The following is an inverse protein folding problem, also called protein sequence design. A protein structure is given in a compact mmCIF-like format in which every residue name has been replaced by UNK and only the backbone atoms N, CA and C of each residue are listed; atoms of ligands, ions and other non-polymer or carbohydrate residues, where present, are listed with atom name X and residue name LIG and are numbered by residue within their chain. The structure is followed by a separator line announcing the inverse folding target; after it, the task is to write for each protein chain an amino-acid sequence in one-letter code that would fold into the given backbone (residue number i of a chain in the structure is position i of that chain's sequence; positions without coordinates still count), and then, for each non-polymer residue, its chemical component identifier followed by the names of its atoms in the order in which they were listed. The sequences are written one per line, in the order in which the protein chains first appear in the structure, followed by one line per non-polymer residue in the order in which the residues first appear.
data_IF_748615093755
#
_entry.id   IF_748615093755
#
_cell.length_a   1.000
_cell.length_b   1.000
_cell.length_c   1.000
_cell.angle_alpha   90.00
_cell.angle_beta   90.00
_cell.angle_gamma   90.00
#
_symmetry.space_group_name_H-M   'P 1'
#
loop_
_entity.id
_entity.type
_entity.pdbx_description
1 polymer ?
#
# COMPACT_ATOMS: atom_id res chain seq x y z
N UNK A 1 18.70 -17.37 17.58
CA UNK A 1 18.14 -15.81 18.01
C UNK A 1 18.67 -15.38 16.59
N UNK A 2 17.67 -14.37 16.22
CA UNK A 2 17.60 -13.53 15.34
C UNK A 2 18.62 -12.54 16.01
N UNK A 3 19.28 -11.75 14.88
CA UNK A 3 20.65 -10.58 15.37
C UNK A 3 20.02 -8.87 15.55
N UNK A 4 18.02 -9.22 15.45
CA UNK A 4 17.66 -7.96 16.49
C UNK A 4 17.39 -7.12 14.95
N UNK A 5 16.14 -6.20 15.75
CA UNK A 5 16.31 -4.63 14.45
C UNK A 5 17.22 -3.99 14.01
N UNK A 6 18.16 -3.96 14.73
CA UNK A 6 19.62 -3.15 15.04
C UNK A 6 20.19 -3.77 13.65
N UNK A 7 20.33 -4.77 13.70
CA UNK A 7 20.78 -5.78 12.49
C UNK A 7 20.20 -5.34 11.30
N UNK A 8 18.60 -5.48 11.59
CA UNK A 8 17.73 -5.44 10.16
C UNK A 8 17.93 -3.73 9.49
N UNK A 9 18.23 -2.82 10.32
CA UNK A 9 18.47 -1.45 10.19
C UNK A 9 19.96 -1.12 9.55
N UNK A 10 21.18 -2.13 10.11
CA UNK A 10 21.97 -2.09 9.38
C UNK A 10 22.19 -2.38 8.02
N UNK A 11 21.21 -3.63 7.76
CA UNK A 11 21.49 -4.27 6.37
C UNK A 11 20.46 -3.64 5.10
N UNK A 12 19.19 -2.96 6.08
CA UNK A 12 18.49 -2.14 5.08
C UNK A 12 19.92 -0.95 4.74
N UNK A 13 20.51 -0.19 5.75
CA UNK A 13 20.61 1.25 5.42
C UNK A 13 22.03 0.52 4.61
N UNK A 14 22.58 -0.60 4.47
CA UNK A 14 23.96 -0.62 3.56
C UNK A 14 23.32 -0.88 2.32
N UNK A 15 22.18 -1.53 1.84
CA UNK A 15 21.50 -1.54 0.80
C UNK A 15 20.75 -0.50 -0.14
N UNK A 16 20.09 0.26 1.07
CA UNK A 16 19.64 1.87 0.68
C UNK A 16 20.77 2.80 -0.12
N UNK A 17 22.54 2.81 0.10
CA UNK A 17 23.05 3.42 -0.27
C UNK A 17 23.17 3.06 -1.86
N UNK A 18 23.17 1.80 -2.17
CA UNK A 18 23.43 1.81 -3.53
C UNK A 18 22.15 1.67 -4.33
N UNK A 19 20.65 1.27 -3.48
CA UNK A 19 19.61 1.65 -4.53
C UNK A 19 18.02 1.86 -2.94
N UNK A 20 17.98 3.28 -3.22
CA UNK A 20 17.70 3.79 -1.92
C UNK A 20 16.27 4.14 -1.67
N UNK A 21 15.43 3.89 -3.37
CA UNK A 21 13.86 2.84 -3.52
C UNK A 21 13.85 1.39 -3.52
N UNK A 22 14.73 0.99 -3.59
CA UNK A 22 14.18 -0.62 -3.50
C UNK A 22 13.32 -0.89 -2.44
N UNK A 23 11.94 -0.70 -3.18
CA UNK A 23 10.87 -1.66 -2.55
C UNK A 23 10.59 -2.72 -1.98
N UNK A 24 11.52 -3.78 -2.16
CA UNK A 24 11.70 -5.36 -1.73
C UNK A 24 12.20 -4.98 -0.65
N UNK A 25 13.43 -4.41 -0.49
CA UNK A 25 14.25 -4.18 0.89
C UNK A 25 13.54 -3.30 1.85
N UNK A 26 12.75 -2.65 1.40
CA UNK A 26 11.88 -1.27 2.10
C UNK A 26 10.78 -2.50 3.53
N UNK A 27 9.97 -3.23 1.83
CA UNK A 27 9.03 -4.08 2.72
C UNK A 27 9.24 -5.12 3.76
N UNK A 28 10.76 -5.20 3.36
CA UNK A 28 11.92 -6.59 4.08
C UNK A 28 12.37 -5.90 5.62
N UNK A 29 12.41 -4.69 5.60
CA UNK A 29 12.91 -3.55 6.74
C UNK A 29 11.61 -3.22 7.64
N UNK A 30 10.17 -3.12 6.94
CA UNK A 30 8.90 -2.71 7.53
C UNK A 30 8.82 -3.76 8.03
N UNK A 31 8.75 -5.09 7.64
CA UNK A 31 8.15 -6.48 8.24
C UNK A 31 8.69 -6.45 9.86
N UNK A 32 10.32 -5.91 9.90
CA UNK A 32 11.21 -6.15 10.98
C UNK A 32 10.70 -4.83 11.78
N UNK A 33 9.87 -3.95 11.56
CA UNK A 33 9.27 -3.14 12.56
C UNK A 33 8.04 -3.03 13.25
N UNK A 34 7.38 -4.15 12.44
CA UNK A 34 6.05 -4.64 12.99
C UNK A 34 5.98 -4.82 14.53
N UNK A 35 4.77 -5.05 15.31
CA UNK A 35 4.79 -5.13 16.82
C UNK A 35 5.25 -7.07 17.61
N UNK A 36 5.32 -7.49 16.16
CA UNK A 36 4.93 -8.75 16.29
C UNK A 36 6.19 -9.42 15.91
N UNK A 37 7.51 -8.45 16.09
CA UNK A 37 8.55 -8.69 16.52
C UNK A 37 9.71 -7.60 17.09
N UNK A 38 8.63 -7.27 17.79
CA UNK A 38 9.34 -6.31 19.19
C UNK A 38 9.40 -5.18 18.47
N UNK A 39 8.90 -4.33 17.66
CA UNK A 39 8.48 -3.00 16.84
C UNK A 39 7.25 -2.27 17.48
N UNK A 40 6.77 -0.96 16.77
CA UNK A 40 5.59 -0.53 16.81
C UNK A 40 5.08 -0.11 15.36
N UNK A 41 3.69 0.07 15.55
CA UNK A 41 3.09 0.37 14.43
C UNK A 41 3.30 2.00 13.93
N UNK A 42 3.59 2.67 14.87
CA UNK A 42 4.08 4.11 14.92
C UNK A 42 5.69 3.76 14.36
N UNK A 43 6.40 3.24 14.65
CA UNK A 43 8.14 3.18 13.68
C UNK A 43 7.28 2.44 12.11
N UNK A 44 6.00 1.58 12.06
CA UNK A 44 6.04 0.69 10.60
C UNK A 44 5.85 2.28 9.82
N UNK A 45 4.75 2.81 10.30
CA UNK A 45 3.63 4.35 9.44
C UNK A 45 4.99 5.54 9.24
N UNK A 46 5.88 5.59 10.43
CA UNK A 46 7.01 6.72 10.20
C UNK A 46 8.00 6.24 9.15
N UNK A 47 8.21 5.09 9.06
CA UNK A 47 9.35 4.55 8.08
C UNK A 47 8.70 4.79 6.82
N UNK A 48 7.47 4.32 6.86
CA UNK A 48 6.62 3.43 5.21
C UNK A 48 6.37 5.84 4.56
N UNK A 49 6.26 6.05 5.54
CA UNK A 49 5.72 7.84 5.11
C UNK A 49 7.52 8.16 4.69
N UNK A 50 8.33 8.20 5.18
CA UNK A 50 10.10 8.57 4.76
C UNK A 50 10.14 7.74 3.46
N UNK A 51 9.66 6.73 3.25
CA UNK A 51 9.99 5.87 1.64
C UNK A 51 9.26 6.76 0.63
N UNK A 52 7.84 7.27 1.27
CA UNK A 52 6.68 7.72 -0.04
C UNK A 52 7.27 9.00 0.39
N UNK A 53 8.18 10.08 0.71
CA UNK A 53 8.71 11.37 0.92
C UNK A 53 9.99 11.50 -0.12
N UNK A 54 11.07 10.83 0.16
CA UNK A 54 11.66 10.94 -0.24
C UNK A 54 11.97 10.20 -1.73
N UNK A 55 11.12 9.50 -2.01
CA UNK A 55 10.73 8.90 -3.69
C UNK A 55 10.53 9.79 -4.75
N UNK A 56 11.22 9.73 -5.53
CA UNK A 56 10.67 10.17 -6.65
C UNK A 56 9.81 10.24 -7.74
N UNK A 57 8.68 11.30 -8.22
CA UNK A 57 7.66 11.06 -8.39
C UNK A 57 7.69 9.75 -9.23
N UNK A 58 6.56 9.09 -9.46
CA UNK A 58 5.37 8.03 -10.13
C UNK A 58 6.51 6.54 -9.67
N UNK A 59 7.43 6.57 -8.21
CA UNK A 59 8.13 5.51 -7.44
C UNK A 59 7.06 4.29 -7.55
N UNK A 60 7.69 3.67 -6.72
CA UNK A 60 6.44 2.61 -6.55
C UNK A 60 6.29 2.58 -4.86
N UNK A 61 7.40 3.37 -4.42
CA UNK A 61 7.72 3.65 -2.64
C UNK A 61 6.46 3.63 -1.82
N UNK A 62 5.40 4.08 -2.54
CA UNK A 62 4.13 4.02 -1.46
C UNK A 62 3.24 2.89 -1.56
N UNK A 63 4.12 1.29 -2.04
CA UNK A 63 3.59 0.03 -1.78
C UNK A 63 4.18 -0.15 -0.19
N UNK A 64 5.36 0.60 0.48
CA UNK A 64 6.00 0.17 1.73
C UNK A 64 4.83 1.03 2.83
N UNK A 65 4.25 2.31 2.11
CA UNK A 65 2.89 2.72 3.21
C UNK A 65 2.05 1.91 3.25
N UNK A 66 1.32 1.14 1.99
CA UNK A 66 -0.02 -0.07 1.87
C UNK A 66 0.89 -1.18 2.67
N UNK A 67 2.01 -1.91 2.32
CA UNK A 67 2.18 -2.87 3.39
C UNK A 67 2.02 -2.12 4.94
N UNK A 68 2.36 -1.17 5.50
CA UNK A 68 2.48 -1.12 6.90
C UNK A 68 0.94 -0.27 7.51
N UNK A 69 0.01 -0.06 6.77
CA UNK A 69 -1.14 0.36 6.88
C UNK A 69 -2.62 -0.88 7.33
N UNK A 70 -1.51 -2.24 5.98
CA UNK A 70 -2.34 -3.32 5.74
C UNK A 70 -1.93 -4.39 6.86
N UNK A 71 -0.46 -4.23 7.23
CA UNK A 71 -0.12 -4.89 8.72
C UNK A 71 -0.70 -4.39 10.48
N UNK A 72 -1.18 -3.15 10.37
CA UNK A 72 -1.76 -2.46 11.10
C UNK A 72 -2.98 -2.88 11.21
N UNK A 73 -3.95 -3.16 9.91
CA UNK A 73 -4.95 -3.38 10.40
C UNK A 73 -5.31 -5.11 10.32
N UNK A 74 -4.43 -5.83 9.68
CA UNK A 74 -4.07 -7.25 10.33
C UNK A 74 -3.82 -7.22 11.78
N UNK A 75 -3.49 -6.34 12.62
CA UNK A 75 -3.25 -6.83 14.06
C UNK A 75 -4.65 -6.48 14.96
N UNK A 76 -5.14 -5.52 14.18
CA UNK A 76 -6.42 -4.76 14.60
C UNK A 76 -7.34 -6.04 15.41
N UNK A 77 -8.06 -6.04 16.55
CA UNK A 77 -9.56 -6.93 16.91
C UNK A 77 -10.38 -6.93 15.73
N UNK A 78 -11.31 -7.58 15.27
CA UNK A 78 -12.07 -7.94 14.17
C UNK A 78 -13.13 -6.37 14.19
N UNK A 79 -13.51 -6.16 15.76
CA UNK A 79 -14.55 -4.95 15.79
C UNK A 79 -14.12 -3.37 15.60
N UNK A 80 -12.65 -3.51 15.33
CA UNK A 80 -11.56 -2.42 15.59
C UNK A 80 -11.52 -2.21 13.94
N UNK A 81 -11.09 -3.44 13.04
CA UNK A 81 -10.51 -3.45 11.87
C UNK A 81 -11.40 -3.08 10.47
N UNK A 82 -12.85 -3.12 11.06
CA UNK A 82 -13.58 -2.84 10.15
C UNK A 82 -13.91 -1.10 9.50
N UNK A 83 -13.10 -0.38 10.73
CA UNK A 83 -13.41 0.89 10.27
C UNK A 83 -11.95 2.10 9.98
N UNK A 84 -10.76 1.08 10.32
CA UNK A 84 -9.36 1.68 9.97
C UNK A 84 -9.13 2.42 8.84
N UNK A 85 -9.57 1.76 7.69
CA UNK A 85 -9.00 2.38 6.30
C UNK A 85 -10.00 3.52 6.13
N UNK A 86 -11.15 3.94 6.97
CA UNK A 86 -12.25 4.90 6.88
C UNK A 86 -11.41 5.72 7.79
N UNK A 87 -10.39 5.91 8.59
CA UNK A 87 -10.04 6.91 9.21
C UNK A 87 -9.24 8.09 8.40
N UNK A 88 -9.55 9.67 8.87
CA UNK A 88 -9.50 10.58 7.98
C UNK A 88 -7.94 10.83 7.85
N UNK A 89 -6.79 10.60 8.59
CA UNK A 89 -5.83 10.43 8.83
C UNK A 89 -5.40 8.79 7.82
N UNK A 90 -5.92 8.10 7.69
CA UNK A 90 -5.19 7.01 6.79
C UNK A 90 -5.90 7.21 5.65
N UNK A 91 -7.03 7.53 4.96
CA UNK A 91 -7.44 8.31 4.18
C UNK A 91 -6.43 8.63 3.33
N UNK A 92 -6.17 10.24 3.85
CA UNK A 92 -5.36 11.22 3.44
C UNK A 92 -3.69 10.72 3.09
N UNK A 93 -3.28 9.49 3.92
CA UNK A 93 -1.93 9.16 3.60
C UNK A 93 -1.98 8.57 2.16
N UNK A 94 -2.51 7.61 2.18
CA UNK A 94 -3.07 7.28 1.03
C UNK A 94 -3.53 7.65 -0.73
N UNK A 95 -4.20 8.87 -0.21
CA UNK A 95 -5.05 9.65 -1.29
C UNK A 95 -3.25 10.65 -1.88
N UNK A 96 -2.77 10.65 -1.01
CA UNK A 96 -1.52 11.70 -0.97
C UNK A 96 -0.62 11.00 -1.96
N UNK A 97 -0.27 9.00 -1.39
CA UNK A 97 0.83 8.69 -1.66
C UNK A 97 0.13 8.01 -2.99
N UNK A 98 -1.06 7.27 -3.72
CA UNK A 98 -1.66 7.40 -4.35
C UNK A 98 -1.08 8.11 -5.73
N UNK A 99 -1.31 9.54 -5.51
CA UNK A 99 -0.94 11.07 -6.81
C UNK A 99 0.68 11.30 -6.55
N UNK A 100 1.43 10.48 -5.65
CA UNK A 100 3.16 10.85 -5.70
C UNK A 100 3.41 9.49 -6.78
N UNK A 101 2.62 8.71 -6.86
CA UNK A 101 3.44 6.98 -6.96
C UNK A 101 2.55 6.83 -8.35
N UNK A 102 2.19 5.75 -8.30
CA UNK A 102 1.34 5.16 -9.35
C UNK A 102 0.37 5.94 -10.08
N UNK A 103 -0.50 7.27 -9.81
CA UNK A 103 -0.78 8.22 -10.58
C UNK A 103 -0.28 9.62 -11.02
N UNK A 104 1.09 9.69 -10.64
CA UNK A 104 1.80 10.24 -11.29
C UNK A 104 2.23 9.71 -12.82
N UNK A 105 2.15 11.06 -13.72
CA UNK A 105 2.34 10.72 -15.02
C UNK A 105 4.17 10.42 -15.43
N UNK A 106 4.65 10.13 -14.66
CA UNK A 106 6.18 9.78 -14.64
C UNK A 106 6.33 8.51 -14.01
N UNK A 107 5.00 7.66 -13.62
CA UNK A 107 4.97 5.83 -13.18
C UNK A 107 5.25 5.48 -14.49
N UNK A 108 6.43 4.53 -14.51
CA UNK A 108 6.87 3.04 -15.20
C UNK A 108 6.07 2.39 -14.91
N UNK A 109 4.95 1.47 -15.84
CA UNK A 109 4.65 0.17 -16.12
C UNK A 109 5.33 -0.82 -15.30
N UNK A 110 5.07 -1.69 -14.55
CA UNK A 110 6.15 -3.12 -13.90
C UNK A 110 5.36 -3.68 -12.82
N UNK A 111 6.43 -4.64 -12.70
CA UNK A 111 5.73 -5.35 -11.59
C UNK A 111 5.41 -4.72 -9.65
N UNK A 112 6.18 -3.76 -9.28
CA UNK A 112 6.60 -3.40 -8.34
C UNK A 112 5.25 -2.00 -8.43
N UNK A 113 4.79 -1.48 -9.54
CA UNK A 113 3.91 -0.23 -9.56
C UNK A 113 2.23 -1.17 -10.09
N UNK A 114 2.50 -2.46 -11.06
CA UNK A 114 1.30 -3.34 -10.69
C UNK A 114 1.08 -3.90 -8.97
N UNK A 115 1.76 -4.30 -7.76
CA UNK A 115 1.58 -4.40 -6.85
C UNK A 115 0.87 -3.00 -5.81
N UNK A 116 1.39 -1.66 -6.31
CA UNK A 116 0.68 -0.63 -5.74
C UNK A 116 -0.53 -0.59 -6.04
N UNK A 117 -0.96 -0.58 -7.48
CA UNK A 117 -2.29 -0.64 -7.70
C UNK A 117 -3.21 -1.82 -7.41
N UNK A 118 -2.81 -2.79 -7.48
CA UNK A 118 -3.53 -4.06 -6.37
C UNK A 118 -4.04 -3.50 -5.31
N UNK A 119 -2.86 -2.83 -4.42
CA UNK A 119 -3.01 -3.14 -3.20
C UNK A 119 -4.27 -1.43 -2.60
N UNK A 120 -3.46 -0.70 -3.40
CA UNK A 120 -4.26 0.50 -3.76
C UNK A 120 -5.88 0.25 -3.57
N UNK A 121 -6.21 -0.39 -4.92
CA UNK A 121 -7.26 -0.82 -5.11
C UNK A 121 -8.53 -1.31 -4.16
N UNK A 122 -7.83 -2.51 -3.18
CA UNK A 122 -8.23 -3.12 -2.42
C UNK A 122 -8.70 -1.57 -0.97
N UNK A 123 -6.97 -1.41 -1.26
CA UNK A 123 -7.26 -0.50 0.60
C UNK A 123 -8.60 0.68 0.28
N UNK A 124 -9.09 1.50 -1.17
CA UNK A 124 -10.22 2.04 -1.38
C UNK A 124 -11.22 1.54 -1.48
N UNK A 125 -11.20 0.06 -1.85
CA UNK A 125 -12.19 -0.64 -1.66
C UNK A 125 -12.74 -0.71 -0.26
N UNK A 126 -12.01 -1.14 0.76
CA UNK A 126 -12.27 -0.98 2.16
C UNK A 126 -12.52 0.08 3.03
N UNK A 127 -12.71 1.19 1.79
CA UNK A 127 -12.78 2.52 2.63
C UNK A 127 -14.13 2.92 1.91
N UNK A 128 -14.68 2.27 1.16
CA UNK A 128 -15.86 2.35 0.30
C UNK A 128 -15.78 3.36 -0.47
N UNK A 129 -14.49 3.58 -1.17
CA UNK A 129 -14.13 5.12 -2.09
C UNK A 129 -14.60 4.47 -3.70
N UNK A 130 -14.80 3.56 -4.50
CA UNK A 130 -14.87 3.18 -5.51
C UNK A 130 -14.52 4.54 -6.06
N UNK A 131 -14.77 5.66 -6.44
CA UNK A 131 -14.24 6.46 -7.21
C UNK A 131 -12.46 6.81 -7.46
N UNK A 132 -12.06 6.44 -6.07
CA UNK A 132 -11.06 6.42 -6.00
C UNK A 132 -10.23 4.81 -6.31
N UNK A 133 -11.15 3.70 -6.31
CA UNK A 133 -10.68 2.61 -6.28
C UNK A 133 -10.56 2.18 -8.02
N UNK A 134 -11.21 3.29 -8.80
CA UNK A 134 -11.06 3.26 -10.23
C UNK A 134 -10.33 3.19 -10.86
N UNK A 135 -9.08 4.12 -11.11
CA UNK A 135 -7.89 3.76 -11.51
C UNK A 135 -7.28 2.70 -11.47
N UNK A 136 -6.78 2.77 -10.25
CA UNK A 136 -6.05 1.29 -9.81
C UNK A 136 -7.13 -0.12 -10.67
N UNK A 137 -8.02 -0.18 -10.70
CA UNK A 137 -8.44 -1.54 -11.09
C UNK A 137 -8.46 -0.99 -12.30
N UNK A 138 -8.66 -0.12 -13.13
CA UNK A 138 -8.49 -0.33 -14.95
C UNK A 138 -6.87 -0.59 -14.98
N UNK A 139 -5.91 -0.24 -14.41
CA UNK A 139 -4.69 -0.27 -14.40
C UNK A 139 -4.35 -1.81 -14.20
N UNK A 140 -4.96 -2.92 -13.97
CA UNK A 140 -4.21 -4.06 -13.55
C UNK A 140 -5.29 -5.23 -14.24
N UNK A 141 -4.91 -6.26 -14.45
CA UNK A 141 -5.74 -7.17 -15.02
C UNK A 141 -6.77 -7.68 -14.29
N UNK A 142 -8.05 -8.20 -14.83
CA UNK A 142 -9.12 -8.47 -14.68
C UNK A 142 -9.44 -10.09 -13.58
N UNK A 143 -8.42 -10.63 -13.44
CA UNK A 143 -8.35 -11.42 -12.48
C UNK A 143 -7.52 -11.29 -11.36
N UNK A 144 -8.47 -12.02 -10.51
CA UNK A 144 -7.90 -11.90 -8.93
C UNK A 144 -6.35 -12.17 -8.90
N UNK A 145 -5.23 -11.46 -7.93
CA UNK A 145 -3.96 -11.19 -8.43
C UNK A 145 -3.24 -12.53 -7.12
N UNK A 146 -2.45 -13.66 -7.49
CA UNK A 146 -1.74 -14.52 -6.74
C UNK A 146 -0.60 -13.98 -5.98
N UNK A 147 -0.40 -13.87 -4.51
CA UNK A 147 0.00 -13.11 -3.81
C UNK A 147 -0.02 -12.09 -3.19
N UNK A 148 -1.05 -11.05 -4.01
CA UNK A 148 -1.17 -9.56 -3.08
C UNK A 148 -1.90 -9.37 -2.19
N UNK A 149 -2.12 -8.32 -1.32
CA UNK A 149 -2.61 -8.15 -0.17
C UNK A 149 -4.11 -8.87 0.15
N UNK A 150 -4.76 -9.10 -1.41
CA UNK A 150 -6.16 -9.61 -1.48
C UNK A 150 -6.01 -10.98 -0.99
N UNK A 151 -4.70 -11.60 -0.80
CA UNK A 151 -4.86 -12.86 0.01
C UNK A 151 -5.56 -13.15 1.28
N UNK A 152 -5.65 -12.08 2.21
CA UNK A 152 -6.24 -11.98 3.94
C UNK A 152 -7.63 -11.62 3.59
N UNK A 153 -8.63 -11.37 2.70
CA UNK A 153 -9.85 -11.10 2.32
C UNK A 153 -10.57 -12.77 2.43
N UNK A 154 -11.55 -12.80 2.85
CA UNK A 154 -12.17 -14.09 3.01
C UNK A 154 -12.87 -13.91 1.36
N UNK A 155 -12.71 -14.99 0.75
CA UNK A 155 -13.00 -15.33 -0.86
C UNK A 155 -12.47 -13.57 -1.58
N UNK A 156 -11.37 -14.05 -1.66
CA UNK A 156 -10.35 -12.61 -2.26
C UNK A 156 -10.91 -12.75 -4.21
N UNK A 157 -11.19 -14.16 -4.47
CA UNK A 157 -11.78 -13.73 -6.24
C UNK A 157 -12.69 -12.98 -6.21
N UNK A 158 -14.16 -14.08 -5.56
CA UNK A 158 -15.25 -12.92 -6.02
C UNK A 158 -14.85 -11.43 -4.74
N UNK A 159 -14.60 -10.87 -3.82
CA UNK A 159 -14.65 -9.94 -3.48
C UNK A 159 -13.63 -8.86 -4.42
N UNK A 160 -12.62 -9.31 -5.19
CA UNK A 160 -11.95 -8.37 -6.43
C UNK A 160 -12.91 -8.47 -7.39
N UNK A 161 -13.88 -9.26 -8.06
CA UNK A 161 -14.84 -9.11 -8.63
C UNK A 161 -15.58 -8.16 -8.59
N UNK A 162 -16.29 -7.95 -7.09
CA UNK A 162 -17.13 -7.34 -6.53
C UNK A 162 -16.85 -6.22 -6.54
N UNK A 163 -15.77 -5.59 -5.80
CA UNK A 163 -15.20 -4.80 -5.81
C UNK A 163 -14.55 -3.94 -7.00
N UNK A 164 -14.19 -4.67 -7.79
CA UNK A 164 -13.97 -3.85 -8.96
C UNK A 164 -15.32 -3.92 -10.13
N UNK A 165 -16.12 -4.31 -10.22
CA UNK A 165 -17.44 -3.93 -10.84
C UNK A 165 -18.23 -2.54 -10.83
N UNK A 166 -17.92 -2.63 -9.12
CA UNK A 166 -18.21 -1.56 -8.53
C UNK A 166 -17.48 -0.02 -8.85
N UNK A 167 -16.23 -0.36 -8.45
CA UNK A 167 -15.21 1.11 -9.14
C UNK A 167 -15.35 1.14 -10.38
N UNK A 168 -15.46 0.11 -11.26
CA UNK A 168 -15.59 0.41 -13.03
C UNK A 168 -16.66 0.86 -13.16
N UNK A 169 -17.92 1.29 -12.24
CA UNK A 169 -19.24 1.94 -12.87
C UNK A 169 -19.42 3.45 -11.92
N UNK A 170 -18.63 3.38 -10.76
CA UNK A 170 -18.45 4.80 -10.35
C UNK A 170 -17.83 5.78 -11.59
N UNK A 171 -18.00 6.88 -11.05
CA UNK A 171 -17.30 8.22 -11.84
C UNK A 171 -16.51 8.39 -11.61
N UNK A 172 -15.70 9.20 -12.77
CA UNK A 172 -14.00 9.34 -12.84
C UNK A 172 -13.81 10.15 -11.48
N UNK A 173 -12.93 10.21 -10.54
CA UNK A 173 -12.89 10.74 -9.43
C UNK A 173 -12.92 12.70 -10.44
N UNK A 174 -13.78 13.50 -9.56
CA UNK A 174 -13.58 14.46 -10.63
C UNK A 174 -12.66 15.56 -10.29
N UNK A 175 -12.00 15.78 -11.43
CA UNK A 175 -10.98 16.88 -12.13
C UNK A 175 -11.05 18.19 -11.78
N UNK A 176 -10.41 18.33 -10.25
CA UNK A 176 -10.67 19.97 -10.51
C UNK A 176 -10.44 20.51 -12.22
N UNK A 177 -11.19 20.57 -13.08
CA UNK A 177 -10.74 21.61 -14.05
C UNK A 177 -9.61 23.10 -13.54
N UNK A 178 -8.80 22.70 -14.36
CA UNK A 178 -8.01 24.21 -14.03
C UNK A 178 -8.56 25.27 -15.06
#
# INVERSE_FOLDING_TARGET
LGLGQAEARRRYNQLAKADPHNLDAQDAFLQQLCPKWGGSFEAVHAFARACVDSAPPGAPNAGALLTGHFEHWLDLPDDDSGGYFRRPEVRQDLVTAAAKSVLDPNCVPGKSTTYCHEAFALAFSLMGEPALARPHFAAIADTCPAGTPWRWMHDPQRRFADYRAIALAAPSPGGVRA
#
